data_IF_047655707453
#
_entry.id   IF_047655707453
#
_cell.length_a   1.000
_cell.length_b   1.000
_cell.length_c   1.000
_cell.angle_alpha   90.00
_cell.angle_beta   90.00
_cell.angle_gamma   90.00
#
_symmetry.space_group_name_H-M   'P 1'
#
loop_
_entity.id
_entity.type
_entity.pdbx_description
1 polymer ?
#
# COMPACT_ATOMS: atom_id res chain seq x y z
N UNK A 1 44.62 -12.20 -34.70
CA UNK A 1 43.94 -13.63 -34.05
C UNK A 1 42.99 -12.37 -33.32
N UNK A 2 41.35 -11.99 -33.78
CA UNK A 2 40.70 -10.86 -33.53
C UNK A 2 40.09 -11.72 -32.20
N UNK A 3 39.85 -10.53 -31.13
CA UNK A 3 38.61 -10.69 -30.23
C UNK A 3 37.65 -9.25 -30.18
N UNK A 4 36.51 -9.67 -30.42
CA UNK A 4 35.52 -8.93 -30.54
C UNK A 4 34.66 -8.97 -29.75
N UNK A 5 34.16 -8.67 -28.51
CA UNK A 5 32.96 -8.55 -27.90
C UNK A 5 32.71 -6.98 -27.87
N UNK A 6 31.56 -7.00 -28.18
CA UNK A 6 30.54 -5.45 -27.97
C UNK A 6 29.66 -5.55 -26.65
N UNK A 7 28.90 -4.16 -26.49
CA UNK A 7 28.23 -4.08 -26.04
C UNK A 7 27.80 -3.91 -24.04
N UNK A 8 27.29 -3.30 -23.98
CA UNK A 8 26.66 -1.62 -23.69
C UNK A 8 26.07 -1.38 -22.41
N UNK A 9 25.90 -0.23 -22.21
CA UNK A 9 24.81 0.47 -21.06
C UNK A 9 24.77 -0.26 -19.58
N UNK A 10 25.59 0.60 -18.52
CA UNK A 10 25.28 0.40 -17.20
C UNK A 10 23.56 0.83 -17.42
N UNK A 11 22.82 -0.22 -16.91
CA UNK A 11 21.72 -0.32 -16.39
C UNK A 11 22.26 -0.85 -14.91
N UNK A 12 22.68 0.33 -14.54
CA UNK A 12 22.29 0.23 -12.72
C UNK A 12 20.83 -0.02 -12.29
N UNK A 13 20.32 -0.98 -12.05
CA UNK A 13 18.98 -0.95 -11.74
C UNK A 13 18.31 -0.38 -10.92
N UNK A 14 18.04 1.18 -10.76
CA UNK A 14 17.71 1.99 -10.05
C UNK A 14 16.60 1.63 -9.69
N UNK A 15 16.87 0.82 -8.31
CA UNK A 15 15.60 0.18 -7.36
C UNK A 15 14.45 1.38 -7.83
N UNK A 16 12.81 0.49 -8.24
CA UNK A 16 11.98 1.04 -8.74
C UNK A 16 11.42 1.85 -7.53
N UNK A 17 11.77 2.98 -6.97
CA UNK A 17 10.62 3.66 -6.09
C UNK A 17 9.55 3.97 -7.28
N UNK A 18 9.00 2.93 -7.58
CA UNK A 18 6.90 2.88 -8.14
C UNK A 18 6.69 4.28 -7.56
N UNK A 19 6.22 5.67 -7.58
CA UNK A 19 5.66 6.06 -7.19
C UNK A 19 4.32 6.20 -7.05
N UNK A 20 3.82 5.13 -6.64
CA UNK A 20 2.75 4.57 -6.48
C UNK A 20 2.13 5.87 -4.92
N UNK A 21 0.78 6.09 -5.39
CA UNK A 21 0.30 6.94 -4.00
C UNK A 21 -0.32 5.91 -3.30
N UNK A 22 -0.06 6.24 -1.91
CA UNK A 22 -0.63 5.22 -1.05
C UNK A 22 -2.11 5.17 -0.65
N UNK A 23 -2.99 4.00 -1.12
CA UNK A 23 -4.34 3.71 -0.88
C UNK A 23 -5.36 3.26 0.04
N UNK A 24 -6.33 3.53 0.34
CA UNK A 24 -7.18 2.66 1.35
C UNK A 24 -7.12 1.00 1.03
N UNK A 25 -7.06 0.16 2.32
CA UNK A 25 -6.43 -1.48 2.15
C UNK A 25 -5.28 -1.74 1.82
N UNK A 26 -4.49 -0.51 1.23
CA UNK A 26 -2.84 -1.05 1.55
C UNK A 26 -2.54 -1.49 3.07
N UNK A 27 -1.58 -2.28 3.33
CA UNK A 27 -0.92 -3.25 4.30
C UNK A 27 0.30 -2.37 4.52
N UNK A 28 0.48 -1.55 5.48
CA UNK A 28 1.75 -1.01 5.62
C UNK A 28 2.36 -1.04 7.54
N UNK A 29 3.81 -0.79 7.39
CA UNK A 29 4.10 -0.58 8.59
C UNK A 29 3.99 0.97 9.07
N UNK A 30 3.49 1.34 10.10
CA UNK A 30 3.68 2.80 11.14
C UNK A 30 4.71 2.49 11.50
N UNK A 31 5.09 4.02 11.77
CA UNK A 31 6.08 4.41 13.07
C UNK A 31 5.31 4.60 14.38
N UNK A 32 5.58 3.48 15.55
CA UNK A 32 4.90 4.24 16.55
C UNK A 32 4.84 5.63 17.45
N UNK A 33 4.36 6.52 17.42
CA UNK A 33 3.97 7.73 17.96
C UNK A 33 4.75 8.04 19.18
N UNK A 34 4.17 6.87 20.16
CA UNK A 34 4.36 6.74 22.22
C UNK A 34 5.78 6.09 22.32
N UNK A 35 6.19 4.69 21.83
CA UNK A 35 7.36 3.85 21.62
C UNK A 35 8.74 4.31 21.17
N UNK A 36 9.04 4.03 21.55
CA UNK A 36 10.96 3.85 21.06
C UNK A 36 10.84 3.94 19.14
N UNK A 37 11.68 5.03 18.39
CA UNK A 37 11.64 5.13 17.03
C UNK A 37 11.63 3.82 16.30
N UNK A 38 12.38 2.48 16.54
CA UNK A 38 12.48 1.55 16.41
C UNK A 38 11.01 0.35 16.46
N UNK A 39 9.95 1.01 17.27
CA UNK A 39 8.91 0.20 16.69
C UNK A 39 8.09 0.54 15.78
N UNK A 40 7.73 -0.35 14.78
CA UNK A 40 6.85 -0.33 13.61
C UNK A 40 5.53 -1.37 13.76
N UNK A 41 4.79 -0.76 13.48
CA UNK A 41 3.25 -1.49 13.87
C UNK A 41 2.76 -1.61 12.71
N UNK A 42 2.18 -3.06 12.81
CA UNK A 42 1.72 -3.16 11.25
C UNK A 42 0.10 -3.18 11.28
N UNK A 43 -0.62 -2.12 10.40
CA UNK A 43 -1.66 -1.83 10.23
C UNK A 43 -1.94 -1.93 8.73
N UNK A 44 -3.32 -1.35 8.58
CA UNK A 44 -3.90 -1.20 6.69
C UNK A 44 -4.71 0.31 7.10
N UNK A 45 -4.21 1.10 5.72
CA UNK A 45 -5.02 2.19 5.69
C UNK A 45 -6.37 1.71 5.50
N UNK A 46 -6.51 3.10 6.28
CA UNK A 46 -8.22 2.83 6.09
C UNK A 46 -9.11 4.35 5.55
N UNK A 47 -8.43 5.31 5.56
CA UNK A 47 -8.09 6.62 4.90
C UNK A 47 -7.26 7.42 4.27
N UNK A 48 -7.12 8.09 3.02
CA UNK A 48 -5.65 8.54 2.70
C UNK A 48 -6.36 10.25 2.63
N UNK A 49 -5.55 11.06 2.81
CA UNK A 49 -5.42 12.93 3.09
C UNK A 49 -4.51 12.86 2.09
N UNK A 50 -5.16 13.60 0.60
CA UNK A 50 -4.33 14.11 0.16
C UNK A 50 -4.08 15.76 0.20
N UNK A 51 -3.09 16.30 -0.10
CA UNK A 51 -2.68 17.21 -0.18
C UNK A 51 -3.34 18.24 -1.59
N UNK A 52 -3.14 19.86 -1.97
CA UNK A 52 -2.82 20.76 -2.87
C UNK A 52 -2.57 19.77 -3.93
N UNK A 53 -1.39 19.42 -4.02
CA UNK A 53 -1.00 18.76 -4.91
C UNK A 53 -1.52 17.41 -5.53
N UNK A 54 -2.33 16.69 -4.80
CA UNK A 54 -3.25 15.34 -4.92
C UNK A 54 -2.62 14.36 -4.79
N UNK A 55 -1.64 14.46 -4.07
CA UNK A 55 -0.66 13.56 -2.97
C UNK A 55 -0.82 13.64 -1.89
N UNK A 56 -1.00 11.81 -1.97
CA UNK A 56 -1.28 11.89 -0.08
C UNK A 56 -0.02 12.26 0.44
N UNK A 57 -0.39 13.06 1.92
CA UNK A 57 0.56 13.54 2.86
C UNK A 57 0.61 12.54 3.85
N UNK A 58 -1.14 12.31 4.56
CA UNK A 58 -1.43 11.71 5.49
C UNK A 58 -2.23 10.76 5.41
N UNK A 59 -1.78 9.66 6.53
CA UNK A 59 -3.04 8.34 6.26
C UNK A 59 -3.48 8.02 7.46
N UNK A 60 -4.50 7.23 7.49
CA UNK A 60 -5.19 6.61 8.81
C UNK A 60 -4.86 5.59 8.36
N UNK A 61 -4.36 4.93 9.39
CA UNK A 61 -3.70 3.68 9.77
C UNK A 61 -4.96 3.26 10.70
N UNK A 62 -5.83 1.82 10.67
CA UNK A 62 -6.21 0.86 11.34
C UNK A 62 -5.39 -0.33 12.10
N UNK A 63 -4.54 -0.47 13.33
CA UNK A 63 -3.45 -1.01 13.61
C UNK A 63 -4.56 -1.84 14.92
N UNK A 64 -3.95 -2.94 15.90
CA UNK A 64 -4.73 -3.73 16.79
C UNK A 64 -4.96 -2.88 17.37
N UNK A 65 -4.38 -1.86 18.27
CA UNK A 65 -4.58 -1.26 19.35
C UNK A 65 -5.53 0.15 19.20
N UNK A 66 -5.67 0.57 18.13
CA UNK A 66 -6.75 1.33 17.48
C UNK A 66 -6.37 2.14 16.05
N UNK A 67 -6.97 3.64 15.32
CA UNK A 67 -6.90 4.02 14.27
C UNK A 67 -6.04 5.35 14.91
N UNK A 68 -4.60 5.38 13.87
CA UNK A 68 -3.82 6.19 14.38
C UNK A 68 -3.77 7.04 12.91
N UNK A 69 -3.24 8.08 12.80
CA UNK A 69 -2.76 9.12 11.91
C UNK A 69 -1.62 9.64 11.58
N UNK A 70 -1.08 9.20 10.28
CA UNK A 70 0.46 9.62 10.30
C UNK A 70 0.76 9.98 9.21
N UNK A 71 1.89 10.57 9.10
CA UNK A 71 2.70 11.17 8.05
C UNK A 71 2.97 10.16 6.72
N UNK A 72 2.92 10.26 5.64
CA UNK A 72 3.50 9.03 4.82
C UNK A 72 4.74 9.03 4.79
N UNK A 73 5.86 9.55 5.39
CA UNK A 73 7.19 9.38 5.90
C UNK A 73 7.55 8.87 7.00
N UNK A 74 6.39 8.32 7.89
CA UNK A 74 6.64 7.41 8.75
C UNK A 74 5.88 5.85 8.89
N UNK A 75 5.80 6.22 7.09
CA UNK A 75 4.83 4.82 6.59
C UNK A 75 6.03 4.08 5.80
N UNK A 76 5.72 2.56 6.13
CA UNK A 76 6.52 1.85 4.89
C UNK A 76 5.47 1.04 4.42
N UNK A 77 5.09 0.80 2.75
CA UNK A 77 4.41 -0.16 2.59
C UNK A 77 4.93 -1.31 2.52
N UNK A 78 4.08 -2.51 2.53
CA UNK A 78 4.78 -3.83 2.81
C UNK A 78 3.51 -4.95 1.70
N UNK A 79 2.55 -4.63 1.67
CA UNK A 79 1.75 -5.04 -0.25
C UNK A 79 0.56 -4.14 0.34
N UNK A 80 0.79 -3.64 -1.63
CA UNK A 80 -0.72 -2.66 -1.90
C UNK A 80 -1.94 -3.70 -1.88
N UNK A 81 -3.05 -2.92 -1.54
CA UNK A 81 -4.30 -3.68 -1.39
C UNK A 81 -4.65 -4.10 -2.03
N UNK A 82 -5.03 -5.38 -2.67
CA UNK A 82 -5.90 -5.94 -3.43
C UNK A 82 -6.72 -5.10 -4.26
N UNK A 83 -6.35 -5.01 -5.49
CA UNK A 83 -7.41 -4.03 -6.54
C UNK A 83 -8.50 -5.50 -6.28
N UNK A 84 -9.40 -5.48 -5.95
CA UNK A 84 -10.47 -5.76 -6.07
C UNK A 84 -10.64 -7.43 -6.31
N UNK A 85 -10.70 -7.78 -5.27
CA UNK A 85 -11.15 -9.97 -5.35
C UNK A 85 -12.76 -9.33 -4.91
N UNK A 86 -13.58 -8.88 -6.72
CA UNK A 86 -14.55 -9.26 -6.51
C UNK A 86 -15.51 -10.40 -6.69
N UNK A 87 -15.44 -11.16 -5.19
CA UNK A 87 -15.95 -12.14 -5.22
C UNK A 87 -17.56 -12.24 -6.30
N UNK A 88 -17.74 -13.06 -6.76
CA UNK A 88 -18.98 -12.96 -7.19
C UNK A 88 -19.66 -12.85 -6.58
N UNK A 89 -21.02 -11.82 -6.80
CA UNK A 89 -21.74 -11.63 -5.76
C UNK A 89 -23.08 -12.87 -6.23
N UNK A 90 -22.98 -13.90 -5.81
CA UNK A 90 -23.30 -15.26 -5.96
C UNK A 90 -24.34 -14.45 -5.47
N UNK A 91 -25.29 -14.00 -6.46
CA UNK A 91 -27.33 -13.63 -6.30
C UNK A 91 -28.10 -14.76 -5.78
N UNK A 92 -28.14 -14.97 -4.31
CA UNK A 92 -27.78 -15.84 -3.56
C UNK A 92 -29.61 -16.36 -4.13
N UNK A 93 -29.90 -17.48 -4.57
CA UNK A 93 -31.05 -17.63 -5.26
C UNK A 93 -32.43 -17.53 -4.63
N UNK A 94 -32.92 -16.57 -5.40
CA UNK A 94 -34.15 -15.86 -4.63
C UNK A 94 -35.01 -17.19 -4.80
N UNK A 95 -35.41 -17.73 -3.29
CA UNK A 95 -36.64 -18.70 -3.34
C UNK A 95 -37.84 -18.28 -4.06
N UNK A 96 -38.46 -18.92 -4.65
CA UNK A 96 -39.82 -18.26 -5.44
C UNK A 96 -40.56 -18.19 -3.65
N UNK A 97 -41.65 -17.28 -4.12
CA UNK A 97 -42.45 -16.99 -2.87
C UNK A 97 -43.36 -18.52 -2.79
N UNK A 98 -43.49 -18.81 -1.79
CA UNK A 98 -44.32 -20.59 -1.66
C UNK A 98 -46.04 -19.91 -2.19
N UNK A 99 -46.62 -20.91 -3.15
CA UNK A 99 -47.70 -20.87 -3.48
C UNK A 99 -48.62 -20.57 -2.61
#
# INVERSE_FOLDING_TARGET
MVQRILASSTASSKMGFTERDLQVDDLVLVQDPVSSPLHWILGRIVKTFPGQDARTRVVAVRTRDGEITRSISKISLILPGREDVQFPQEKSPQRPPPP
#
